data_IF_980273586976
#
_entry.id   IF_980273586976
#
_cell.length_a   1.000
_cell.length_b   1.000
_cell.length_c   1.000
_cell.angle_alpha   90.00
_cell.angle_beta   90.00
_cell.angle_gamma   90.00
#
_symmetry.space_group_name_H-M   'P 1'
#
loop_
_entity.id
_entity.type
_entity.pdbx_description
1 polymer ?
#
# COMPACT_ATOMS: atom_id res chain seq x y z
N UNK A 1 13.05 13.45 -7.85
CA UNK A 1 12.70 12.58 -6.75
C UNK A 1 11.30 11.56 -7.02
N UNK A 2 11.86 10.57 -6.33
CA UNK A 2 10.66 9.55 -6.69
C UNK A 2 9.84 9.09 -4.77
N UNK A 3 8.48 9.73 -4.91
CA UNK A 3 8.14 9.39 -3.66
C UNK A 3 6.96 8.30 -3.82
N UNK A 4 7.82 7.33 -3.13
CA UNK A 4 6.61 5.96 -2.66
C UNK A 4 5.69 5.49 -1.35
N UNK A 5 4.33 5.99 -2.09
CA UNK A 5 3.59 5.76 -0.98
C UNK A 5 3.18 4.22 -0.13
N UNK A 6 3.43 4.28 0.82
CA UNK A 6 2.63 3.42 1.66
C UNK A 6 2.50 3.80 3.12
N UNK A 7 0.58 3.48 3.08
CA UNK A 7 0.18 4.06 4.46
C UNK A 7 0.17 3.12 5.06
N UNK A 8 0.68 1.90 6.25
CA UNK A 8 -0.08 0.89 6.70
C UNK A 8 0.65 1.24 8.21
N UNK A 9 -0.32 1.17 8.75
CA UNK A 9 -0.53 1.43 10.58
C UNK A 9 0.05 0.60 11.63
N UNK A 10 1.20 -0.66 11.12
CA UNK A 10 1.92 -1.33 11.72
C UNK A 10 3.44 -0.91 11.67
N UNK A 11 3.77 -1.10 13.24
CA UNK A 11 5.53 -0.87 13.81
C UNK A 11 6.15 -2.22 12.42
N UNK A 12 5.38 -3.48 12.41
CA UNK A 12 6.22 -4.38 11.13
C UNK A 12 6.47 -3.65 10.13
N UNK A 13 6.05 -2.86 9.76
CA UNK A 13 6.14 -2.05 8.37
C UNK A 13 7.20 -1.01 8.13
N UNK A 14 6.69 -0.22 9.51
CA UNK A 14 8.49 1.04 9.86
C UNK A 14 9.61 0.07 10.17
N UNK A 15 9.61 -1.08 10.82
CA UNK A 15 10.69 -1.47 11.01
C UNK A 15 11.25 -2.40 9.41
N UNK A 16 10.45 -3.05 8.30
CA UNK A 16 11.17 -3.16 7.14
C UNK A 16 11.36 -1.96 6.14
N UNK A 17 11.08 -0.57 6.31
CA UNK A 17 11.31 0.34 5.62
C UNK A 17 12.55 0.88 6.33
N UNK A 18 13.23 1.38 7.91
CA UNK A 18 14.21 1.62 8.30
C UNK A 18 14.97 0.57 7.59
N UNK A 19 15.08 -0.95 7.95
CA UNK A 19 16.08 -1.71 7.38
C UNK A 19 16.60 -1.56 5.73
N UNK A 20 15.63 -1.28 5.01
CA UNK A 20 15.61 -1.31 3.65
C UNK A 20 16.53 0.06 3.46
N UNK A 21 16.19 1.29 4.16
CA UNK A 21 16.69 2.52 4.34
C UNK A 21 18.09 2.43 4.56
N UNK A 22 18.40 1.67 5.81
CA UNK A 22 20.24 1.33 6.13
C UNK A 22 20.93 0.74 4.67
N UNK A 23 20.01 -0.09 3.95
CA UNK A 23 20.59 -0.41 2.34
C UNK A 23 20.68 0.42 1.22
N UNK A 24 19.58 1.25 1.35
CA UNK A 24 19.75 2.36 0.53
C UNK A 24 20.05 3.61 0.95
N UNK A 25 21.25 3.97 0.13
CA UNK A 25 21.56 5.23 0.92
C UNK A 25 21.06 6.72 0.40
N UNK A 26 20.25 6.44 -0.39
CA UNK A 26 19.37 7.58 -0.87
C UNK A 26 17.55 7.20 -0.75
N UNK A 27 17.30 6.89 0.23
CA UNK A 27 15.89 6.80 0.57
C UNK A 27 15.49 7.32 2.54
N UNK A 28 14.41 8.55 1.92
CA UNK A 28 14.28 8.74 3.15
C UNK A 28 12.92 8.44 3.54
N UNK A 29 12.85 7.86 4.95
CA UNK A 29 11.34 7.34 5.41
C UNK A 29 10.79 8.84 5.97
N UNK A 30 9.61 8.95 5.69
CA UNK A 30 8.97 10.10 6.23
C UNK A 30 7.64 9.60 6.99
N UNK A 31 7.06 9.37 8.29
CA UNK A 31 6.37 9.05 8.74
C UNK A 31 4.88 10.55 8.50
N UNK A 32 3.89 9.59 8.26
CA UNK A 32 2.83 10.15 7.89
C UNK A 32 1.71 10.22 8.83
N UNK A 33 0.58 10.87 9.29
CA UNK A 33 -0.21 11.20 9.85
C UNK A 33 -0.94 9.68 9.85
N UNK A 34 -1.29 9.24 11.23
CA UNK A 34 -2.02 8.25 11.50
C UNK A 34 -3.36 8.52 11.96
N UNK A 35 -4.17 8.95 10.38
CA UNK A 35 -5.43 9.49 11.03
C UNK A 35 -6.44 8.15 10.14
N UNK A 36 -6.96 6.83 11.30
CA UNK A 36 -7.64 6.00 11.09
C UNK A 36 -9.36 6.11 10.80
N UNK A 37 -9.53 7.29 11.41
CA UNK A 37 -11.05 7.72 10.98
C UNK A 37 -11.41 8.23 9.69
N UNK A 38 -10.75 8.48 8.63
CA UNK A 38 -10.49 8.87 7.67
C UNK A 38 -10.97 7.38 6.94
N UNK A 39 -10.01 6.23 7.19
CA UNK A 39 -10.54 4.96 6.60
C UNK A 39 -11.96 4.72 7.12
N UNK A 40 -11.73 4.86 7.92
CA UNK A 40 -13.51 4.23 8.59
C UNK A 40 -14.39 5.31 7.47
N UNK A 41 -14.38 6.76 7.96
CA UNK A 41 -15.56 7.10 7.00
C UNK A 41 -15.67 6.82 5.79
N UNK A 42 -14.62 6.26 4.58
CA UNK A 42 -14.93 5.91 3.56
C UNK A 42 -15.08 4.40 3.63
N UNK A 43 -14.68 3.57 4.47
CA UNK A 43 -15.48 2.24 4.39
C UNK A 43 -17.11 2.25 5.25
N UNK A 44 -17.36 3.51 5.23
CA UNK A 44 -18.66 3.21 5.99
C UNK A 44 -19.95 2.82 4.94
N UNK A 45 -20.73 1.96 5.53
CA UNK A 45 -21.83 0.60 4.46
C UNK A 45 -21.05 -0.30 3.44
N UNK A 46 -19.51 -0.07 3.59
CA UNK A 46 -18.92 -1.09 3.00
C UNK A 46 -18.22 -2.08 3.88
N UNK A 47 -18.93 -2.60 5.20
CA UNK A 47 -17.89 -2.85 6.19
C UNK A 47 -18.02 -4.32 5.30
N UNK A 48 -19.03 -5.68 5.02
CA UNK A 48 -19.37 -6.23 4.25
C UNK A 48 -18.50 -6.68 2.91
N UNK A 49 -18.30 -5.31 2.31
CA UNK A 49 -17.63 -6.03 1.42
C UNK A 49 -16.08 -6.49 1.31
N UNK A 50 -16.10 -7.77 0.10
CA UNK A 50 -14.97 -8.45 0.15
C UNK A 50 -13.41 -7.82 0.17
N UNK A 51 -12.60 -8.33 0.22
CA UNK A 51 -11.02 -8.07 -0.24
C UNK A 51 -11.67 -7.96 -1.78
N UNK A 52 -10.76 -6.99 -2.67
CA UNK A 52 -11.21 -6.43 -3.73
C UNK A 52 -12.55 -5.93 -4.00
N UNK A 53 -13.02 -5.67 -2.95
CA UNK A 53 -14.76 -4.77 -3.52
C UNK A 53 -14.44 -3.60 -3.41
N UNK A 54 -15.38 -2.90 -3.45
CA UNK A 54 -15.68 -1.25 -3.21
C UNK A 54 -14.97 -0.48 -2.29
N UNK A 55 -14.59 -1.03 -0.70
CA UNK A 55 -14.07 -0.83 0.02
C UNK A 55 -12.61 -0.74 -0.02
N UNK A 56 -12.31 -1.57 -0.93
CA UNK A 56 -10.81 -1.42 -1.09
C UNK A 56 -10.05 -0.45 -2.42
N UNK A 57 -11.14 -0.41 -3.49
CA UNK A 57 -10.96 0.77 -4.55
C UNK A 57 -11.16 2.24 -3.49
N UNK A 58 -12.02 2.66 -2.53
CA UNK A 58 -11.97 3.94 -1.70
C UNK A 58 -10.54 4.00 -1.35
N UNK A 59 -10.06 3.04 -0.02
CA UNK A 59 -8.79 2.72 0.11
C UNK A 59 -7.80 3.24 -0.40
N UNK A 60 -7.75 2.78 -1.65
CA UNK A 60 -6.67 3.06 -3.22
C UNK A 60 -6.74 4.51 -3.49
N UNK A 61 -7.81 4.90 -3.37
CA UNK A 61 -8.05 6.75 -3.79
C UNK A 61 -7.71 7.38 -2.63
N UNK A 62 -7.97 7.33 -1.17
CA UNK A 62 -7.79 7.36 -0.27
C UNK A 62 -6.01 7.66 0.52
N UNK A 63 -5.22 6.80 0.00
CA UNK A 63 -3.44 6.57 -0.19
C UNK A 63 -3.46 7.26 -1.26
N UNK A 64 -3.68 6.97 -2.17
CA UNK A 64 -2.90 7.55 -3.29
C UNK A 64 -3.31 8.94 -3.68
N UNK A 65 -3.87 9.60 -3.04
CA UNK A 65 -4.39 10.96 -2.76
C UNK A 65 -3.55 11.64 -1.87
N UNK A 66 -3.38 10.86 -0.63
CA UNK A 66 -2.32 11.32 0.27
C UNK A 66 -1.28 11.13 -0.18
N UNK A 67 -0.95 10.37 -0.89
CA UNK A 67 0.50 10.42 -1.52
C UNK A 67 0.39 11.19 -2.41
N UNK A 68 0.15 12.10 -3.20
CA UNK A 68 0.25 12.57 -4.18
C UNK A 68 0.10 14.05 -3.77
N UNK A 69 -0.49 14.60 -2.52
CA UNK A 69 -1.03 15.44 -1.76
C UNK A 69 0.68 15.88 -1.38
N UNK A 70 1.19 14.56 -0.75
CA UNK A 70 2.41 14.70 -0.23
C UNK A 70 3.85 15.27 -0.90
N UNK A 71 3.37 14.36 -2.35
CA UNK A 71 4.26 14.80 -3.02
C UNK A 71 4.38 16.44 -3.63
N UNK A 72 3.27 16.99 -3.91
CA UNK A 72 3.06 18.23 -4.36
C UNK A 72 3.83 18.90 -3.23
N UNK A 73 3.82 18.87 -1.94
CA UNK A 73 3.88 19.91 -1.00
C UNK A 73 5.22 19.79 -1.03
N UNK A 74 5.64 18.48 -0.90
CA UNK A 74 7.41 18.76 -0.64
C UNK A 74 8.22 18.60 -1.65
N UNK A 75 7.24 19.17 -3.27
CA UNK A 75 8.57 19.30 -4.16
C UNK A 75 8.93 17.97 -5.10
N UNK A 76 8.12 16.38 -4.81
CA UNK A 76 8.55 15.46 -5.27
C UNK A 76 8.48 15.63 -6.66
N UNK A 77 8.75 15.32 -7.91
CA UNK A 77 8.84 14.96 -9.10
C UNK A 77 7.57 14.14 -9.64
N UNK A 78 7.38 13.14 -9.08
CA UNK A 78 7.11 11.71 -9.33
C UNK A 78 6.54 11.31 -8.08
N UNK A 79 5.38 10.30 -8.17
CA UNK A 79 5.09 9.89 -7.13
C UNK A 79 4.56 8.02 -7.67
N UNK A 80 4.30 7.34 -6.57
CA UNK A 80 3.76 5.72 -7.03
C UNK A 80 3.70 5.10 -5.95
N UNK A 81 3.23 3.88 -5.72
CA UNK A 81 2.90 2.99 -4.58
C UNK A 81 3.50 1.48 -5.04
N UNK A 82 3.58 0.71 -4.18
CA UNK A 82 4.22 -0.74 -4.17
C UNK A 82 3.21 -1.55 -3.85
N UNK A 83 1.85 -1.16 -3.61
CA UNK A 83 0.90 -1.74 -3.36
C UNK A 83 0.33 -2.78 -4.33
N UNK A 84 0.91 -2.39 -5.89
CA UNK A 84 0.48 -3.48 -7.09
C UNK A 84 1.67 -4.71 -7.28
N UNK A 85 2.39 -4.96 -6.16
CA UNK A 85 3.20 -6.39 -6.05
C UNK A 85 2.59 -7.09 -5.64
N UNK A 86 1.25 -6.91 -4.85
CA UNK A 86 0.46 -7.83 -4.08
C UNK A 86 -0.31 -8.37 -5.15
N UNK A 87 -0.46 -9.91 -5.37
CA UNK A 87 -1.42 -10.43 -5.91
C UNK A 87 -2.52 -10.28 -5.50
N UNK A 88 -3.39 -10.07 -4.44
CA UNK A 88 -4.26 -9.43 -3.86
C UNK A 88 -4.74 -7.66 -4.23
N UNK A 89 -4.16 -6.90 -4.80
CA UNK A 89 -4.33 -6.22 -5.22
C UNK A 89 -4.65 -5.63 -7.22
N UNK A 90 -5.73 -5.06 -7.21
CA UNK A 90 -5.96 -4.21 -8.61
C UNK A 90 -4.98 -3.47 -8.81
N UNK A 91 -4.50 -3.83 -9.95
CA UNK A 91 -2.90 -2.69 -10.22
C UNK A 91 -4.13 -2.09 -11.47
N UNK A 92 -4.71 -2.63 -11.79
CA UNK A 92 -5.48 -1.35 -13.00
C UNK A 92 -5.93 -0.23 -12.19
N UNK A 93 -6.77 -0.30 -10.82
CA UNK A 93 -7.36 0.47 -10.41
C UNK A 93 -6.29 1.24 -9.45
N UNK A 94 -5.16 1.07 -9.12
CA UNK A 94 -4.39 1.74 -8.66
C UNK A 94 -3.72 2.50 -9.42
N UNK A 95 -3.61 1.98 -10.85
CA UNK A 95 -2.88 2.95 -11.98
C UNK A 95 -3.66 3.92 -12.48
N UNK A 96 -5.06 3.65 -12.24
CA UNK A 96 -6.12 4.47 -12.88
C UNK A 96 -6.41 5.83 -11.58
N UNK A 97 -6.24 5.18 -10.57
CA UNK A 97 -6.35 6.40 -9.27
C UNK A 97 -5.29 7.41 -9.50
N UNK A 98 -3.69 6.46 -9.88
CA UNK A 98 -2.82 7.09 -9.89
C UNK A 98 -2.95 8.35 -10.92
N UNK A 99 -3.06 8.15 -11.84
CA UNK A 99 -3.03 8.91 -13.02
C UNK A 99 -4.12 10.59 -13.29
N UNK A 100 -5.35 9.94 -12.30
CA UNK A 100 -6.13 10.97 -11.58
C UNK A 100 -5.75 11.80 -10.76
N UNK A 101 -5.08 10.95 -9.70
CA UNK A 101 -4.38 11.98 -8.60
C UNK A 101 -3.29 12.91 -8.97
N UNK A 102 -2.20 12.67 -10.35
CA UNK A 102 -1.42 13.35 -10.78
C UNK A 102 -1.90 14.50 -11.68
N UNK A 103 -2.89 13.72 -12.41
CA UNK A 103 -3.88 15.41 -13.05
C UNK A 103 -4.69 16.12 -12.06
N UNK A 104 -4.94 15.90 -10.47
CA UNK A 104 -5.76 16.45 -9.72
C UNK A 104 -4.07 17.91 -8.82
N UNK A 105 -3.16 16.90 -8.47
CA UNK A 105 -2.35 17.56 -8.24
C UNK A 105 -1.06 18.01 -9.23
N UNK A 106 -1.26 18.25 -10.22
CA UNK A 106 0.00 18.71 -10.80
C UNK A 106 1.34 17.55 -10.70
N UNK A 107 1.29 16.48 -9.87
CA UNK A 107 2.61 15.73 -9.70
C UNK A 107 2.16 14.49 -10.79
N UNK A 108 3.89 14.02 -11.59
CA UNK A 108 4.04 12.99 -12.46
C UNK A 108 3.50 11.59 -11.61
N UNK A 109 2.96 10.80 -12.14
CA UNK A 109 2.72 9.63 -11.87
C UNK A 109 3.18 8.20 -12.33
N UNK A 110 4.28 7.43 -11.50
CA UNK A 110 4.81 6.13 -12.38
C UNK A 110 3.85 4.88 -12.66
N UNK A 111 3.12 4.85 -13.57
CA UNK A 111 2.95 3.89 -14.16
C UNK A 111 2.82 2.30 -14.03
N UNK A 112 2.76 1.44 -12.60
CA UNK A 112 3.49 0.10 -12.41
C UNK A 112 2.51 -0.82 -11.96
N UNK A 113 2.72 -2.10 -12.60
CA UNK A 113 2.44 -3.08 -12.03
C UNK A 113 3.96 -4.32 -11.69
N UNK A 114 3.89 -3.88 -10.37
CA UNK A 114 5.36 -4.58 -9.91
C UNK A 114 5.44 -6.17 -9.41
N UNK A 115 4.19 -6.64 -9.85
CA UNK A 115 4.26 -8.10 -9.61
C UNK A 115 4.73 -9.00 -10.82
N UNK A 116 4.32 -8.31 -12.01
CA UNK A 116 4.89 -8.72 -13.28
C UNK A 116 6.32 -9.45 -13.48
N UNK A 117 6.86 -9.71 -13.92
CA UNK A 117 8.13 -10.41 -14.51
C UNK A 117 8.29 -10.70 -13.19
N UNK A 118 7.83 -11.64 -12.72
CA UNK A 118 8.22 -12.18 -11.37
C UNK A 118 8.59 -11.89 -10.03
N UNK A 119 8.12 -10.27 -9.97
CA UNK A 119 8.53 -9.21 -8.74
C UNK A 119 7.88 -10.06 -7.89
N UNK A 120 6.64 -10.48 -7.52
CA UNK A 120 5.99 -11.27 -6.48
C UNK A 120 6.92 -12.52 -5.73
N UNK A 121 6.89 -13.38 -7.21
CA UNK A 121 8.10 -14.39 -6.30
C UNK A 121 9.42 -13.67 -6.11
N UNK A 122 10.10 -12.77 -6.48
CA UNK A 122 11.17 -11.94 -6.54
C UNK A 122 11.20 -11.49 -5.29
N UNK A 123 9.95 -10.68 -4.41
CA UNK A 123 9.72 -10.33 -2.95
C UNK A 123 9.89 -11.20 -2.16
N UNK A 124 9.24 -12.37 -2.70
CA UNK A 124 9.18 -13.40 -1.32
C UNK A 124 11.02 -13.68 -1.25
N UNK A 125 12.03 -14.09 -2.33
CA UNK A 125 13.12 -14.45 -1.93
C UNK A 125 13.96 -13.47 -1.44
N UNK A 126 14.19 -12.23 -1.56
CA UNK A 126 14.25 -11.24 -1.17
C UNK A 126 13.52 -11.21 0.52
N UNK A 127 12.64 -11.62 0.39
CA UNK A 127 12.04 -11.69 2.26
C UNK A 127 12.35 -12.46 3.20
N UNK A 128 12.83 -13.85 2.31
CA UNK A 128 13.66 -14.60 2.93
C UNK A 128 15.37 -14.42 3.26
N UNK A 129 16.17 -14.07 2.27
CA UNK A 129 17.48 -13.59 2.36
C UNK A 129 17.58 -12.39 3.43
N UNK A 130 16.64 -11.77 3.70
CA UNK A 130 16.75 -10.42 4.08
C UNK A 130 15.88 -10.87 5.66
N UNK A 131 15.58 -11.68 5.87
CA UNK A 131 14.64 -12.16 7.50
C UNK A 131 13.63 -11.48 7.25
N UNK A 132 13.27 -10.85 6.32
CA UNK A 132 11.70 -10.10 6.53
C UNK A 132 10.35 -10.42 6.86
N UNK A 133 9.86 -9.53 8.19
CA UNK A 133 8.64 -10.06 7.92
C UNK A 133 7.60 -9.93 6.72
N UNK A 134 6.81 -11.39 6.68
CA UNK A 134 5.53 -10.99 5.36
C UNK A 134 4.41 -11.09 6.56
N UNK A 135 3.42 -10.33 6.19
CA UNK A 135 2.37 -10.15 6.70
C UNK A 135 1.56 -10.72 5.51
N UNK A 136 0.48 -11.36 6.30
CA UNK A 136 -0.49 -12.37 5.32
C UNK A 136 -1.96 -11.94 5.55
N UNK A 137 -1.98 -10.89 5.84
CA UNK A 137 -3.30 -10.14 5.37
C UNK A 137 -3.52 -8.26 5.08
N UNK A 138 -4.01 -7.58 4.73
CA UNK A 138 -4.08 -6.16 4.00
C UNK A 138 -4.13 -5.47 5.63
N UNK A 139 -3.23 -4.81 5.72
CA UNK A 139 -3.23 -3.96 7.16
C UNK A 139 -4.49 -2.99 7.29
N UNK A 140 -5.71 -3.13 7.22
CA UNK A 140 -7.25 -2.98 7.86
C UNK A 140 -7.89 -3.83 8.53
N UNK A 141 -8.38 -3.71 9.22
CA UNK A 141 -9.18 -4.28 10.27
C UNK A 141 -10.32 -5.38 9.63
N UNK A 142 -10.78 -4.98 8.69
CA UNK A 142 -11.50 -5.96 7.68
C UNK A 142 -10.74 -7.13 7.20
N UNK A 143 -9.77 -6.87 6.59
CA UNK A 143 -9.11 -7.98 5.85
C UNK A 143 -8.50 -9.19 7.37
N UNK A 144 -7.94 -8.46 8.09
CA UNK A 144 -7.31 -9.21 9.54
C UNK A 144 -8.68 -9.84 10.28
N UNK A 145 -10.22 -9.55 10.24
CA UNK A 145 -10.89 -10.16 10.47
C UNK A 145 -11.34 -11.17 9.39
N UNK A 146 -11.04 -11.65 8.56
CA UNK A 146 -11.31 -12.34 7.49
C UNK A 146 -10.42 -13.32 7.11
N UNK A 147 -9.02 -12.83 7.87
CA UNK A 147 -8.00 -14.08 7.81
C UNK A 147 -7.92 -14.87 8.71
N UNK A 148 -8.14 -14.13 10.07
CA UNK A 148 -8.80 -14.87 11.41
C UNK A 148 -10.30 -15.80 11.33
N UNK A 149 -10.43 -15.44 10.86
CA UNK A 149 -11.79 -16.47 10.03
C UNK A 149 -11.93 -17.66 9.28
N UNK A 150 -11.10 -17.70 8.33
CA UNK A 150 -10.20 -17.75 7.55
C UNK A 150 -9.87 -19.16 8.45
N UNK A 151 -8.71 -18.69 9.28
CA UNK A 151 -7.72 -19.72 9.72
C UNK A 151 -8.36 -20.61 11.21
N UNK A 152 -9.31 -20.20 11.49
CA UNK A 152 -10.48 -20.79 12.22
C UNK A 152 -10.88 -22.26 11.60
N UNK A 153 -11.75 -21.70 10.54
CA UNK A 153 -12.77 -22.63 9.33
C UNK A 153 -11.29 -23.45 9.09
N UNK A 154 -10.31 -23.61 8.92
CA UNK A 154 -8.95 -24.30 8.68
C UNK A 154 -8.72 -25.36 9.34
N UNK A 155 -9.03 -25.10 11.11
CA UNK A 155 -8.65 -26.24 11.60
C UNK A 155 -9.47 -26.82 12.52
N UNK A 156 -10.71 -27.03 11.43
CA UNK A 156 -11.95 -28.25 12.08
C UNK A 156 -11.80 -29.01 10.61
#
# INVERSE_FOLDING_TARGET
EILIGLVGSEMCIRDRFTQEAEFARNVIVCDGAYEPEKFYAIAKGLEKEPERGRRCYKCYELRLEETARYAKEHGFDIFTTTLSISPHKNAAWLNEIGERMAEKYGVAYLYSDFKKKNGYAHSIELSREYHLYRQDYCGCIYSRLEREEQKKNKRI
#
